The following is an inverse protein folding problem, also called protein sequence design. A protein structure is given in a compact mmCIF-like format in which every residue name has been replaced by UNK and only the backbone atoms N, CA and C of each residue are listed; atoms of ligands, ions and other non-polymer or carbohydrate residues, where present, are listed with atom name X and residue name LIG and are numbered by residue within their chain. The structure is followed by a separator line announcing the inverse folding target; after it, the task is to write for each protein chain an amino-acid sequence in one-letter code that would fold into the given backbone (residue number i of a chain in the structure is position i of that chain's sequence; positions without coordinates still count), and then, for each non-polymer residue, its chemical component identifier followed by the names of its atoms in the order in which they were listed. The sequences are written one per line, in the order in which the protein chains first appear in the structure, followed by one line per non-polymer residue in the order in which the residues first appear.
data_IF_289356439836
#
_entry.id   IF_289356439836
#
_cell.length_a   1.000
_cell.length_b   1.000
_cell.length_c   1.000
_cell.angle_alpha   90.00
_cell.angle_beta   90.00
_cell.angle_gamma   90.00
#
_symmetry.space_group_name_H-M   'P 1'
#
loop_
_entity.id
_entity.type
_entity.pdbx_description
1 polymer ?
#
# COMPACT_ATOMS: atom_id res chain seq x y z
N UNK A 1 24.83 -8.01 -0.58
CA UNK A 1 23.74 -8.14 -2.01
C UNK A 1 24.31 -6.95 -2.69
N UNK A 2 24.38 -6.98 -3.99
CA UNK A 2 24.70 -5.95 -4.69
C UNK A 2 23.53 -5.43 -5.52
N UNK A 3 23.01 -4.07 -5.81
CA UNK A 3 22.16 -3.63 -6.29
C UNK A 3 22.46 -3.06 -7.42
N UNK A 4 21.78 -3.81 -8.77
CA UNK A 4 22.66 -3.71 -9.95
C UNK A 4 22.12 -3.00 -10.76
N UNK A 5 20.38 -2.29 -9.91
CA UNK A 5 19.71 -1.20 -11.07
C UNK A 5 19.26 -0.19 -9.61
N UNK A 6 18.75 1.20 -10.15
CA UNK A 6 18.03 1.63 -8.59
C UNK A 6 18.97 2.26 -7.96
N UNK A 7 18.09 3.06 -6.83
CA UNK A 7 18.81 3.58 -5.97
C UNK A 7 18.66 2.79 -4.25
N UNK A 8 20.12 2.75 -4.12
CA UNK A 8 20.15 1.97 -2.48
C UNK A 8 18.91 2.54 -1.70
N UNK A 9 18.29 1.75 -1.12
CA UNK A 9 18.10 1.93 -0.33
C UNK A 9 18.55 2.16 1.19
N UNK A 10 18.17 3.84 1.71
CA UNK A 10 18.73 4.23 3.20
C UNK A 10 19.28 5.20 2.21
N UNK A 11 19.51 5.50 0.93
CA UNK A 11 20.29 7.15 0.35
C UNK A 11 19.21 8.18 0.36
N UNK A 12 19.94 9.25 1.35
CA UNK A 12 18.53 10.31 1.44
C UNK A 12 17.68 10.54 0.81
N UNK A 13 18.50 11.06 -1.29
CA UNK A 13 17.52 11.21 -2.02
C UNK A 13 16.55 10.06 -2.83
N UNK A 14 16.84 9.11 -2.00
CA UNK A 14 15.92 7.58 -2.70
C UNK A 14 14.79 7.39 -3.02
N UNK A 15 13.57 7.90 -1.49
CA UNK A 15 12.65 7.89 -1.49
C UNK A 15 11.60 9.12 -2.37
N UNK A 16 12.72 10.52 -2.59
CA UNK A 16 11.45 11.22 -3.16
C UNK A 16 11.58 11.23 -4.81
N UNK A 17 12.99 10.68 -5.28
CA UNK A 17 13.15 10.20 -6.72
C UNK A 17 11.98 8.81 -6.92
N UNK A 18 11.82 7.81 -6.27
CA UNK A 18 11.00 7.27 -6.53
C UNK A 18 9.25 8.26 -6.42
N UNK A 19 9.48 9.11 -5.74
CA UNK A 19 7.88 9.21 -5.71
C UNK A 19 7.40 10.42 -6.88
N UNK A 20 8.40 11.40 -7.37
CA UNK A 20 8.27 12.35 -8.58
C UNK A 20 8.27 11.14 -9.90
N UNK A 21 8.91 10.29 -10.15
CA UNK A 21 8.82 9.29 -10.66
C UNK A 21 7.48 8.37 -11.20
N UNK A 22 6.84 8.07 -10.34
CA UNK A 22 5.27 7.75 -10.14
C UNK A 22 4.34 8.69 -9.97
N UNK A 23 4.23 10.19 -9.91
CA UNK A 23 3.73 11.05 -9.46
C UNK A 23 3.40 11.37 -11.14
N UNK A 24 5.06 11.51 -12.09
CA UNK A 24 4.49 11.73 -13.54
C UNK A 24 3.84 10.37 -13.82
N UNK A 25 4.02 9.25 -13.84
CA UNK A 25 3.50 8.89 -14.64
C UNK A 25 1.66 8.22 -14.20
N UNK A 26 1.76 8.42 -12.67
CA UNK A 26 0.28 8.68 -12.60
C UNK A 26 -0.59 10.11 -12.93
N UNK A 27 0.10 10.80 -13.20
CA UNK A 27 -0.92 11.69 -13.99
C UNK A 27 -1.16 11.81 -15.09
N UNK A 28 -0.54 10.92 -16.04
CA UNK A 28 -1.12 10.50 -17.16
C UNK A 28 -2.02 9.34 -17.24
N UNK A 29 -1.64 8.41 -16.60
CA UNK A 29 -2.44 7.20 -16.74
C UNK A 29 -3.99 7.51 -16.12
N UNK A 30 -3.56 7.92 -14.57
CA UNK A 30 -4.79 8.47 -13.89
C UNK A 30 -5.69 9.27 -14.31
N UNK A 31 -5.85 10.29 -14.96
CA UNK A 31 -6.28 10.87 -16.19
C UNK A 31 -7.40 10.02 -16.88
N UNK A 32 -6.59 8.90 -17.38
CA UNK A 32 -7.59 7.99 -18.79
C UNK A 32 -8.34 7.41 -17.71
N UNK A 33 -8.43 6.72 -16.31
CA UNK A 33 -9.05 6.00 -15.76
C UNK A 33 -10.11 6.55 -14.87
N UNK A 34 -9.48 7.45 -14.60
CA UNK A 34 -10.59 8.30 -13.49
C UNK A 34 -11.38 9.53 -14.42
N UNK A 35 -11.18 10.36 -15.21
CA UNK A 35 -11.68 11.25 -15.83
C UNK A 35 -12.48 10.62 -16.99
N UNK A 36 -12.01 9.91 -18.21
CA UNK A 36 -12.31 9.03 -19.33
C UNK A 36 -13.73 8.20 -18.70
N UNK A 37 -13.09 7.33 -17.93
CA UNK A 37 -13.31 5.59 -18.05
C UNK A 37 -14.64 5.84 -16.52
N UNK A 38 -14.38 6.83 -15.95
CA UNK A 38 -15.00 6.74 -14.14
C UNK A 38 -15.12 5.96 -13.82
N UNK A 39 -13.97 4.29 -13.93
CA UNK A 39 -13.64 3.51 -13.56
C UNK A 39 -12.93 3.66 -11.91
N UNK A 40 -11.95 4.23 -11.87
CA UNK A 40 -11.14 4.64 -10.79
C UNK A 40 -11.81 5.79 -9.84
N UNK A 41 -12.25 5.22 -9.04
CA UNK A 41 -13.30 6.55 -8.14
C UNK A 41 -12.34 7.59 -7.05
N UNK A 42 -11.27 6.43 -6.62
CA UNK A 42 -10.55 7.24 -5.74
C UNK A 42 -8.85 6.37 -6.00
N UNK A 43 -7.84 7.16 -5.94
CA UNK A 43 -6.28 6.80 -5.79
C UNK A 43 -5.94 7.46 -5.11
N UNK A 44 -4.89 6.67 -4.20
CA UNK A 44 -4.33 7.11 -3.14
C UNK A 44 -2.95 6.60 -2.61
N UNK A 45 -1.95 7.43 -2.67
CA UNK A 45 -0.62 6.30 -2.35
C UNK A 45 -0.12 7.04 -1.37
N UNK A 46 0.64 6.29 -0.74
CA UNK A 46 1.32 6.69 0.28
C UNK A 46 2.86 5.80 -0.19
N UNK A 47 4.07 6.62 -0.39
CA UNK A 47 5.26 6.11 -0.62
C UNK A 47 5.07 4.75 -1.36
N UNK A 48 5.21 3.93 -1.30
CA UNK A 48 5.26 2.33 -1.95
C UNK A 48 3.89 1.69 -1.91
N UNK A 49 3.25 2.61 -1.37
CA UNK A 49 1.92 1.28 -1.01
C UNK A 49 0.70 2.31 -1.90
N UNK A 50 -0.14 1.74 -2.22
CA UNK A 50 -1.37 2.68 -3.01
C UNK A 50 -3.39 1.82 -2.41
N UNK A 51 -3.79 2.61 -2.54
CA UNK A 51 -5.08 2.37 -2.11
C UNK A 51 -5.84 2.95 -3.01
N UNK A 52 -6.99 2.28 -3.72
CA UNK A 52 -7.85 3.08 -4.29
C UNK A 52 -9.32 1.87 -4.29
N UNK A 53 -10.04 3.10 -5.43
CA UNK A 53 -11.69 2.56 -5.18
C UNK A 53 -12.01 2.27 -6.75
N UNK A 54 -12.61 0.90 -7.19
CA UNK A 54 -12.69 0.88 -8.43
C UNK A 54 -14.27 0.39 -8.36
N UNK A 55 -14.75 0.61 -9.44
CA UNK A 55 -16.85 0.86 -9.53
C UNK A 55 -16.69 0.61 -10.57
N UNK A 56 -16.99 -0.93 -10.77
CA UNK A 56 -17.42 -1.99 -11.41
C UNK A 56 -18.66 -1.91 -12.37
N UNK A 57 -18.95 -0.90 -13.02
CA UNK A 57 -20.12 -0.37 -13.99
C UNK A 57 -20.03 -1.06 -15.08
N UNK A 58 -19.14 -1.75 -15.60
CA UNK A 58 -19.63 -2.52 -16.93
C UNK A 58 -19.27 -3.78 -17.07
N UNK A 59 -19.77 -4.52 -18.09
CA UNK A 59 -19.77 -5.84 -18.61
C UNK A 59 -18.24 -6.54 -18.26
N UNK A 60 -17.23 -5.22 -19.29
CA UNK A 60 -15.97 -5.73 -19.45
C UNK A 60 -15.00 -5.57 -18.28
N UNK A 61 -15.11 -5.21 -16.83
CA UNK A 61 -14.82 -4.74 -15.72
C UNK A 61 -13.55 -5.61 -15.61
N UNK A 62 -13.12 -6.87 -15.62
CA UNK A 62 -12.13 -7.60 -16.21
C UNK A 62 -11.21 -7.22 -16.70
N UNK A 63 -11.28 -7.09 -17.99
CA UNK A 63 -10.12 -6.26 -18.99
C UNK A 63 -10.33 -5.11 -18.54
N UNK A 64 -10.44 -4.10 -18.06
CA UNK A 64 -10.21 -3.21 -17.50
C UNK A 64 -9.09 -2.61 -16.35
N UNK A 65 -9.59 -4.00 -15.86
CA UNK A 65 -8.98 -3.93 -14.49
C UNK A 65 -7.27 -4.44 -14.94
N UNK A 66 -7.27 -5.92 -15.85
CA UNK A 66 -6.39 -5.87 -16.52
C UNK A 66 -5.24 -5.05 -17.59
N UNK A 67 -6.23 -4.00 -18.28
CA UNK A 67 -5.50 -2.94 -18.65
C UNK A 67 -5.08 -2.15 -18.09
N UNK A 68 -5.44 -1.92 -16.88
CA UNK A 68 -5.19 -0.80 -15.98
C UNK A 68 -3.91 -1.41 -15.12
N UNK A 69 -4.07 -2.51 -15.06
CA UNK A 69 -2.57 -3.35 -14.53
C UNK A 69 -1.54 -3.31 -15.31
N UNK A 70 -1.49 -3.42 -16.51
CA UNK A 70 -0.45 -3.80 -17.62
C UNK A 70 -0.35 -2.08 -18.00
N UNK A 71 -0.66 -1.14 -17.63
CA UNK A 71 -0.77 0.50 -17.95
C UNK A 71 0.55 0.48 -16.94
N UNK A 72 -0.07 0.59 -15.44
CA UNK A 72 0.79 0.85 -14.78
C UNK A 72 2.25 0.09 -14.68
N UNK A 73 1.96 -1.21 -14.88
CA UNK A 73 3.18 -1.87 -15.02
C UNK A 73 4.26 -1.64 -16.40
N UNK A 74 3.45 -1.09 -17.29
CA UNK A 74 4.01 -0.50 -18.43
C UNK A 74 5.51 0.42 -18.31
N UNK A 75 6.20 0.02 -17.74
CA UNK A 75 7.34 1.50 -17.45
C UNK A 75 8.56 0.79 -17.81
N UNK A 76 9.20 2.03 -18.27
CA UNK A 76 10.80 1.39 -18.67
C UNK A 76 12.06 1.30 -17.83
N UNK A 77 11.61 1.69 -16.72
CA UNK A 77 12.51 0.94 -15.28
C UNK A 77 11.91 -0.34 -14.81
N UNK A 78 11.75 -0.96 -15.10
CA UNK A 78 10.53 -2.43 -14.93
C UNK A 78 10.49 -2.22 -12.84
N UNK A 79 9.86 -1.38 -12.75
CA UNK A 79 9.29 -1.13 -11.53
C UNK A 79 7.91 -1.75 -11.53
N UNK A 80 7.59 -2.92 -10.83
CA UNK A 80 6.58 -3.90 -10.88
C UNK A 80 5.82 -3.33 -9.53
N UNK A 81 4.86 -2.85 -9.89
CA UNK A 81 3.25 -3.02 -8.90
C UNK A 81 2.42 -4.55 -8.66
N UNK A 82 2.41 -4.87 -7.12
CA UNK A 82 1.93 -5.62 -6.97
C UNK A 82 0.34 -5.31 -6.83
N UNK A 83 -0.61 -6.03 -7.55
CA UNK A 83 -1.97 -5.94 -7.52
C UNK A 83 -2.53 -6.51 -6.25
N UNK A 84 -3.47 -6.40 -5.56
CA UNK A 84 -4.35 -7.00 -5.12
C UNK A 84 -6.01 -7.36 -5.97
N UNK A 85 -6.07 -8.64 -5.37
CA UNK A 85 -7.88 -8.78 -6.23
C UNK A 85 -8.71 -7.72 -5.48
N UNK A 86 -9.44 -7.00 -6.40
CA UNK A 86 -10.88 -6.62 -6.46
C UNK A 86 -11.74 -6.81 -5.60
N UNK A 87 -11.87 -6.40 -4.23
CA UNK A 87 -12.54 -6.89 -2.96
C UNK A 87 -13.29 -5.66 -2.37
N UNK A 88 -13.71 -6.04 -1.87
CA UNK A 88 -15.64 -5.12 -1.08
C UNK A 88 -14.09 -5.03 0.34
N UNK A 89 -13.32 -5.50 0.74
CA UNK A 89 -12.43 -5.97 2.17
C UNK A 89 -11.01 -5.82 1.30
N UNK A 90 -10.19 -4.94 1.87
CA UNK A 90 -8.59 -5.11 1.96
C UNK A 90 -8.16 -4.51 3.34
N UNK A 91 -6.94 -5.02 3.52
CA UNK A 91 -6.07 -4.63 4.58
C UNK A 91 -4.80 -3.87 3.90
N UNK A 92 -4.71 -2.85 4.29
CA UNK A 92 -3.94 -1.52 3.77
C UNK A 92 -3.35 -0.89 5.07
N UNK A 93 -2.22 -0.95 5.24
CA UNK A 93 -0.88 -0.49 6.69
C UNK A 93 -1.73 -1.34 7.37
N UNK A 94 -2.11 -0.52 8.76
CA UNK A 94 -2.38 -1.02 9.88
C UNK A 94 -3.67 -1.07 10.19
N UNK A 95 -4.77 -1.24 8.97
CA UNK A 95 -5.95 -1.14 8.98
C UNK A 95 -6.60 -1.73 7.79
N UNK A 96 -8.11 -2.75 8.47
CA UNK A 96 -8.63 -3.22 7.40
C UNK A 96 -9.70 -2.19 7.12
N UNK A 97 -10.08 -2.45 5.65
CA UNK A 97 -10.70 -1.37 5.19
C UNK A 97 -11.90 -1.97 4.23
N UNK A 98 -13.11 -1.97 5.07
CA UNK A 98 -14.30 -2.80 4.46
C UNK A 98 -15.52 -1.62 3.66
N UNK A 99 -15.54 -1.60 2.78
CA UNK A 99 -16.97 -0.87 1.75
C UNK A 99 -18.25 -1.73 2.07
N UNK A 100 -18.92 -1.36 2.71
CA UNK A 100 -20.04 -1.29 2.90
C UNK A 100 -20.81 -1.40 1.98
N UNK A 101 -22.39 -2.37 1.99
CA UNK A 101 -23.45 -2.54 0.71
C UNK A 101 -23.91 -1.10 1.09
N UNK A 102 -24.11 -0.23 2.13
CA UNK A 102 -24.51 1.26 2.01
C UNK A 102 -23.54 2.14 1.09
N UNK A 103 -22.56 1.71 0.55
CA UNK A 103 -21.88 2.41 -0.12
C UNK A 103 -20.56 3.54 1.39
N UNK A 104 -20.58 2.90 2.47
CA UNK A 104 -19.44 3.65 3.60
C UNK A 104 -18.45 2.83 3.90
N UNK A 105 -17.54 3.50 3.85
CA UNK A 105 -16.05 2.90 4.27
C UNK A 105 -15.93 3.01 6.09
N UNK A 106 -15.53 1.42 6.18
CA UNK A 106 -15.12 0.97 7.44
C UNK A 106 -13.71 0.90 7.76
N UNK A 107 -13.15 1.39 8.67
CA UNK A 107 -12.12 0.86 9.03
C UNK A 107 -11.86 0.31 10.46
N UNK A 108 -11.28 -0.69 10.19
CA UNK A 108 -10.99 -1.48 11.91
C UNK A 108 -8.81 -1.69 11.65
N UNK A 109 -8.67 -1.92 13.05
CA UNK A 109 -7.00 -1.77 13.26
C UNK A 109 -7.10 -3.42 12.53
N UNK A 110 -6.07 -3.45 11.38
CA UNK A 110 -5.60 -4.89 11.43
C UNK A 110 -4.52 -5.06 11.98
N UNK A 111 -4.65 -6.23 12.78
CA UNK A 111 -3.43 -7.04 13.54
C UNK A 111 -3.31 -8.17 12.39
N UNK A 112 -1.54 -8.31 12.79
CA UNK A 112 -1.20 -9.50 11.86
C UNK A 112 -1.06 -10.68 11.92
N UNK A 113 -2.24 -11.71 11.65
CA UNK A 113 -2.35 -12.80 12.21
C UNK A 113 -0.93 -13.66 12.80
N UNK A 114 -0.09 -12.82 12.88
CA UNK A 114 1.48 -13.98 13.55
C UNK A 114 1.60 -12.65 15.05
N UNK A 115 1.05 -12.02 15.14
CA UNK A 115 1.47 -11.44 16.46
C UNK A 115 1.42 -11.84 17.59
N UNK A 116 2.65 -12.45 17.98
CA UNK A 116 2.81 -13.13 19.50
C UNK A 116 2.51 -12.20 20.78
N UNK A 117 1.95 -11.24 20.44
CA UNK A 117 2.40 -10.16 21.51
C UNK A 117 3.25 -10.19 22.20
N UNK A 118 4.82 -11.38 22.03
CA UNK A 118 6.15 -11.41 22.54
C UNK A 118 7.04 -10.00 23.08
N UNK A 119 6.24 -9.35 24.05
CA UNK A 119 6.44 -8.55 24.84
C UNK A 119 7.39 -8.81 25.71
N UNK A 120 8.67 -7.94 25.68
CA UNK A 120 9.51 -8.30 26.67
C UNK A 120 9.25 -8.58 28.26
N UNK A 121 9.53 -9.47 29.19
CA UNK A 121 8.86 -9.81 30.67
C UNK A 121 9.63 -8.35 31.11
N UNK A 122 9.16 -8.15 32.21
CA UNK A 122 9.41 -6.91 33.13
C UNK A 122 10.68 -7.42 33.95
N UNK A 123 10.91 -8.87 34.02
CA UNK A 123 11.85 -9.56 34.52
C UNK A 123 13.22 -9.78 33.52
N UNK A 124 12.86 -9.70 32.39
CA UNK A 124 14.20 -9.45 31.34
C UNK A 124 15.27 -9.28 31.99
N UNK A 125 16.71 -9.61 31.84
CA UNK A 125 17.89 -9.11 32.21
C UNK A 125 18.86 -8.03 31.20
N UNK A 126 17.43 -6.80 30.59
CA UNK A 126 18.07 -5.74 29.80
C UNK A 126 18.43 -4.63 30.74
N UNK A 127 19.34 -3.99 30.09
CA UNK A 127 20.07 -2.75 30.72
C UNK A 127 18.10 -1.82 30.93
N UNK A 128 18.52 -0.99 32.40
CA UNK A 128 17.61 0.04 32.41
C UNK A 128 17.20 0.93 31.50
N UNK A 129 18.19 1.21 31.10
CA UNK A 129 18.23 2.24 29.87
C UNK A 129 16.91 2.24 28.36
N UNK A 130 16.82 0.84 28.64
CA UNK A 130 16.35 0.07 27.34
C UNK A 130 14.63 -0.16 27.72
N UNK A 131 14.77 0.19 28.63
CA UNK A 131 13.42 -0.07 29.26
C UNK A 131 12.12 1.08 29.06
N UNK A 132 12.76 2.32 28.73
CA UNK A 132 11.49 3.41 28.52
C UNK A 132 11.54 3.12 27.35
N UNK A 133 12.04 2.76 25.92
CA UNK A 133 11.70 2.80 24.87
C UNK A 133 10.75 1.49 24.24
N UNK A 134 10.41 0.59 24.64
CA UNK A 134 9.50 -0.88 24.34
C UNK A 134 8.66 -1.01 25.26
N UNK A 135 7.32 -1.51 25.07
CA UNK A 135 6.39 -2.01 25.30
C UNK A 135 6.63 -3.53 26.40
N UNK A 136 6.39 -3.33 27.90
CA UNK A 136 6.55 -4.41 28.38
C UNK A 136 5.17 -5.07 28.86
N UNK A 137 5.44 -6.22 29.56
CA UNK A 137 3.89 -7.05 30.02
C UNK A 137 4.21 -6.06 31.89
N UNK A 138 2.62 -5.79 31.82
CA UNK A 138 2.58 -5.06 33.62
C UNK A 138 2.94 -6.66 34.16
N UNK A 139 3.65 -6.32 35.75
CA UNK A 139 3.43 -7.36 37.02
C UNK A 139 2.24 -8.12 37.71
#
# INVERSE_FOLDING_TARGET
MRQLKGTAMGAPPAPPYATIYFAILESILLRSFMDSLAVLQLYRRYIDDVFGIWHCRMEDNQLLWEGFQKAMNNNEYKLHWEFTELSSQVDFMDMTITLTHDNKLVTTLYEKPTNLYLYIPSHSCHPPGLLSGVVYEPL
#
